data_IF_878524261423
#
_entry.id   IF_878524261423
#
_cell.length_a   1.000
_cell.length_b   1.000
_cell.length_c   1.000
_cell.angle_alpha   90.00
_cell.angle_beta   90.00
_cell.angle_gamma   90.00
#
_symmetry.space_group_name_H-M   'P 1'
#
loop_
_entity.id
_entity.type
_entity.pdbx_description
1 polymer ?
#
# COMPACT_ATOMS: atom_id res chain seq x y z
N UNK A 1 9.98 -37.36 -6.57
CA UNK A 1 8.90 -37.11 -5.77
C UNK A 1 9.73 -36.24 -4.53
N UNK A 2 10.59 -37.07 -3.98
CA UNK A 2 11.00 -36.28 -3.10
C UNK A 2 11.68 -34.67 -2.78
N UNK A 3 12.91 -34.59 -4.39
CA UNK A 3 12.94 -33.13 -4.96
C UNK A 3 12.21 -32.23 -4.74
N UNK A 4 11.09 -32.39 -5.20
CA UNK A 4 10.10 -31.26 -5.92
C UNK A 4 9.15 -30.92 -4.56
N UNK A 5 8.68 -32.05 -3.61
CA UNK A 5 8.42 -31.41 -1.71
C UNK A 5 9.37 -30.60 -1.45
N UNK A 6 10.42 -31.02 -1.30
CA UNK A 6 11.85 -29.71 -0.43
C UNK A 6 12.19 -29.02 -1.30
N UNK A 7 11.39 -29.06 -2.84
CA UNK A 7 11.88 -27.09 -3.12
C UNK A 7 10.49 -26.99 -2.90
N UNK A 8 9.35 -26.86 -3.26
CA UNK A 8 8.35 -26.53 -2.71
C UNK A 8 8.11 -26.19 -1.43
N UNK A 9 8.92 -26.84 -0.40
CA UNK A 9 8.56 -26.48 1.26
C UNK A 9 9.83 -24.93 1.47
N UNK A 10 11.04 -25.52 1.19
CA UNK A 10 11.76 -24.13 1.07
C UNK A 10 11.61 -23.23 0.33
N UNK A 11 11.32 -23.03 -0.84
CA UNK A 11 10.40 -22.03 -1.76
C UNK A 11 9.46 -21.22 -0.73
N UNK A 12 8.72 -22.50 -0.14
CA UNK A 12 7.89 -21.47 0.19
C UNK A 12 8.13 -21.03 2.18
N UNK A 13 9.00 -21.37 2.62
CA UNK A 13 10.12 -20.97 3.72
C UNK A 13 10.56 -19.85 3.23
N UNK A 14 11.29 -19.36 2.17
CA UNK A 14 11.91 -18.98 1.41
C UNK A 14 11.40 -17.24 1.04
N UNK A 15 9.89 -17.69 1.02
CA UNK A 15 9.22 -16.52 0.46
C UNK A 15 9.30 -14.80 1.07
N UNK A 16 9.98 -14.95 2.01
CA UNK A 16 10.36 -13.80 3.31
C UNK A 16 11.73 -13.37 3.27
N UNK A 17 12.77 -14.35 2.21
CA UNK A 17 13.70 -13.60 1.75
C UNK A 17 13.65 -12.41 1.22
N UNK A 18 15.09 -11.53 1.50
CA UNK A 18 14.82 -9.84 0.97
C UNK A 18 13.62 -9.41 1.41
N UNK A 19 12.87 -9.51 2.01
CA UNK A 19 11.29 -8.87 2.49
C UNK A 19 11.99 -7.50 2.53
N UNK A 20 12.48 -7.29 3.06
CA UNK A 20 13.22 -5.46 3.56
C UNK A 20 13.81 -4.63 2.45
N UNK A 21 14.67 -5.19 1.55
CA UNK A 21 14.54 -4.37 0.18
C UNK A 21 13.62 -4.32 -0.39
N UNK A 22 12.83 -5.28 -0.45
CA UNK A 22 11.43 -5.11 -1.64
C UNK A 22 10.55 -4.32 -1.28
N UNK A 23 10.40 -4.39 0.26
CA UNK A 23 9.76 -2.83 0.85
C UNK A 23 10.36 -1.62 0.73
N UNK A 24 11.05 -1.42 0.80
CA UNK A 24 12.09 -0.13 0.57
C UNK A 24 11.50 0.02 -0.86
N UNK A 25 11.60 -0.46 -1.64
CA UNK A 25 11.10 -0.26 -3.59
C UNK A 25 9.80 -0.27 -3.54
N UNK A 26 8.72 -0.46 -2.55
CA UNK A 26 6.98 -0.60 -2.84
C UNK A 26 6.68 0.85 -3.02
N UNK A 27 7.22 1.21 -4.14
CA UNK A 27 6.54 2.39 -4.58
C UNK A 27 6.54 2.70 -5.70
N UNK A 28 5.79 3.76 -6.49
CA UNK A 28 5.27 3.71 -8.25
C UNK A 28 6.35 3.17 -9.06
N UNK A 29 7.60 3.86 -8.64
CA UNK A 29 8.95 3.83 -9.50
C UNK A 29 9.42 2.52 -9.59
N UNK A 30 9.21 1.94 -8.50
CA UNK A 30 10.05 0.77 -8.81
C UNK A 30 9.23 -0.43 -8.37
N UNK A 31 8.22 -0.61 -7.97
CA UNK A 31 7.22 -1.47 -7.51
C UNK A 31 6.98 -2.87 -8.40
N UNK A 32 6.97 -2.16 -9.77
CA UNK A 32 6.56 -3.61 -10.77
C UNK A 32 8.42 -4.09 -10.98
N UNK A 33 9.31 -3.51 -11.08
CA UNK A 33 10.74 -4.11 -11.11
C UNK A 33 10.98 -4.84 -9.75
N UNK A 34 10.62 -4.55 -8.80
CA UNK A 34 10.55 -4.91 -7.15
C UNK A 34 9.54 -6.33 -7.53
N UNK A 35 8.41 -5.94 -7.49
CA UNK A 35 7.40 -7.57 -8.25
C UNK A 35 8.31 -8.54 -9.63
N UNK A 36 8.38 -8.00 -10.33
CA UNK A 36 9.12 -9.22 -10.95
C UNK A 36 10.05 -9.67 -10.69
N UNK A 37 11.03 -9.10 -10.42
CA UNK A 37 12.56 -9.55 -9.51
C UNK A 37 11.90 -10.96 -8.28
N UNK A 38 11.08 -10.49 -7.53
CA UNK A 38 10.06 -11.38 -6.32
C UNK A 38 9.55 -12.67 -6.97
N UNK A 39 8.86 -12.26 -7.79
CA UNK A 39 8.33 -13.36 -8.77
C UNK A 39 9.18 -14.26 -9.70
N UNK A 40 9.92 -13.91 -10.38
CA UNK A 40 11.46 -14.91 -11.12
C UNK A 40 12.03 -15.71 -10.17
N UNK A 41 12.00 -14.43 -8.45
CA UNK A 41 13.36 -15.72 -7.94
C UNK A 41 12.28 -16.63 -7.23
N UNK A 42 11.08 -16.66 -7.17
CA UNK A 42 9.84 -17.61 -6.25
C UNK A 42 9.34 -18.60 -7.59
N UNK A 43 9.57 -17.91 -8.48
CA UNK A 43 9.03 -19.24 -10.04
C UNK A 43 9.46 -20.46 -9.72
N UNK A 44 10.59 -20.80 -9.20
CA UNK A 44 11.09 -22.21 -9.33
C UNK A 44 10.61 -22.89 -8.38
N UNK A 45 10.04 -22.11 -7.19
CA UNK A 45 8.99 -22.37 -6.08
C UNK A 45 7.94 -22.74 -6.83
N UNK A 46 7.19 -21.92 -6.95
CA UNK A 46 6.06 -22.40 -7.68
C UNK A 46 5.72 -23.33 -9.06
N UNK A 47 6.63 -23.48 -9.65
CA UNK A 47 6.79 -25.02 -10.45
C UNK A 47 6.95 -26.07 -9.24
N UNK A 48 7.57 -26.08 -8.63
CA UNK A 48 7.30 -27.37 -7.52
C UNK A 48 6.65 -27.77 -6.79
N UNK A 49 6.21 -26.76 -6.39
CA UNK A 49 4.49 -26.74 -5.54
C UNK A 49 3.42 -27.24 -6.63
N UNK A 50 3.58 -26.90 -7.72
CA UNK A 50 2.45 -27.47 -8.97
C UNK A 50 2.55 -28.71 -9.29
N UNK A 51 3.95 -29.10 -9.52
CA UNK A 51 3.99 -30.38 -9.79
C UNK A 51 3.86 -31.64 -8.61
N UNK A 52 4.08 -30.65 -7.34
CA UNK A 52 4.07 -31.13 -6.22
C UNK A 52 3.10 -31.49 -5.49
N UNK A 53 1.60 -30.91 -6.31
CA UNK A 53 0.55 -31.07 -6.15
C UNK A 53 -0.36 -31.66 -6.64
N UNK A 54 0.04 -31.77 -8.05
CA UNK A 54 -0.39 -32.85 -9.01
C UNK A 54 0.11 -34.46 -8.62
N UNK A 55 1.32 -34.48 -8.15
CA UNK A 55 1.59 -35.90 -7.76
C UNK A 55 1.31 -36.29 -6.55
N UNK A 56 0.65 -35.43 -5.83
CA UNK A 56 0.30 -35.56 -4.17
C UNK A 56 -0.74 -36.76 -3.97
N UNK A 57 -0.69 -37.81 -3.28
CA UNK A 57 -1.41 -38.85 -2.82
C UNK A 57 -2.30 -38.00 -1.98
N UNK A 58 -1.93 -36.91 -1.01
CA UNK A 58 -3.00 -36.52 0.08
C UNK A 58 -2.74 -34.76 -0.56
N UNK A 59 -3.40 -34.72 -1.55
CA UNK A 59 -3.55 -32.96 -1.99
C UNK A 59 -4.17 -31.97 -0.73
N UNK A 60 -4.77 -32.26 0.42
CA UNK A 60 -4.79 -31.36 1.03
C UNK A 60 -3.75 -31.12 2.55
N UNK A 61 -3.35 -32.31 2.27
CA UNK A 61 -2.23 -32.37 4.11
C UNK A 61 -1.18 -32.00 2.84
N UNK A 62 -0.61 -31.71 1.62
CA UNK A 62 0.46 -31.38 0.57
C UNK A 62 0.00 -30.10 0.95
N UNK A 63 -1.10 -28.54 0.73
CA UNK A 63 -1.50 -27.57 0.58
C UNK A 63 -1.27 -26.97 1.86
N UNK A 64 -1.80 -28.04 3.12
CA UNK A 64 -1.77 -27.08 4.10
C UNK A 64 -0.23 -27.38 4.71
N UNK A 65 0.78 -28.32 4.38
CA UNK A 65 2.08 -28.13 4.68
C UNK A 65 2.86 -26.67 4.03
N UNK A 66 2.56 -26.40 3.05
CA UNK A 66 3.00 -25.60 2.01
C UNK A 66 2.34 -23.96 2.70
N UNK A 67 1.02 -23.62 3.52
CA UNK A 67 0.55 -22.81 3.66
C UNK A 67 1.30 -22.60 5.44
N UNK A 68 1.23 -24.03 6.15
CA UNK A 68 1.86 -23.66 7.23
C UNK A 68 3.60 -23.36 7.62
N UNK A 69 4.51 -23.51 6.43
CA UNK A 69 5.84 -23.30 5.92
C UNK A 69 5.78 -21.63 5.99
N UNK A 70 4.81 -21.41 5.17
CA UNK A 70 4.78 -19.88 5.31
C UNK A 70 4.40 -18.84 6.31
N UNK A 71 3.33 -19.17 6.71
CA UNK A 71 3.23 -18.69 7.95
C UNK A 71 3.84 -18.86 9.14
N UNK A 72 4.13 -20.16 9.67
CA UNK A 72 5.12 -20.51 10.35
C UNK A 72 6.34 -19.74 10.18
N UNK A 73 7.31 -19.42 9.12
CA UNK A 73 8.50 -18.57 8.96
C UNK A 73 8.13 -17.19 9.57
N UNK A 74 7.05 -16.68 8.88
CA UNK A 74 6.67 -15.41 10.02
C UNK A 74 6.29 -15.28 10.84
N UNK A 75 5.93 -15.98 11.25
CA UNK A 75 5.81 -16.01 13.12
C UNK A 75 7.16 -16.53 13.28
N UNK A 76 7.93 -17.38 13.29
CA UNK A 76 9.51 -17.15 13.53
C UNK A 76 10.56 -16.25 13.34
N UNK A 77 10.00 -15.56 12.47
CA UNK A 77 10.82 -13.60 12.01
C UNK A 77 9.95 -13.05 13.23
N UNK A 78 8.59 -13.06 13.35
CA UNK A 78 8.11 -11.70 14.37
C UNK A 78 8.25 -12.38 16.33
N UNK A 79 8.95 -13.77 16.37
CA UNK A 79 9.31 -14.06 17.68
C UNK A 79 10.89 -13.94 17.83
N UNK A 80 11.58 -13.87 16.95
CA UNK A 80 12.66 -13.50 16.34
C UNK A 80 12.92 -12.03 17.33
N UNK A 81 11.92 -11.18 17.34
CA UNK A 81 11.67 -9.46 17.22
C UNK A 81 11.71 -9.42 19.12
N UNK A 82 13.11 -9.21 19.83
CA UNK A 82 13.08 -9.17 21.14
C UNK A 82 12.52 -7.54 21.64
N UNK A 83 12.56 -6.52 21.01
CA UNK A 83 11.74 -5.61 21.39
C UNK A 83 10.13 -5.36 20.64
N UNK A 84 9.09 -5.08 22.11
CA UNK A 84 8.43 -4.87 21.73
C UNK A 84 7.57 -3.59 20.71
N UNK A 85 8.57 -2.52 20.68
CA UNK A 85 8.04 -1.23 20.05
C UNK A 85 8.39 -2.25 18.60
N UNK A 86 9.44 -2.95 18.19
CA UNK A 86 9.37 -3.30 16.88
C UNK A 86 9.14 -4.25 16.41
N UNK A 87 8.02 -5.11 17.71
CA UNK A 87 7.40 -6.22 17.05
C UNK A 87 6.15 -5.85 16.22
N UNK A 88 5.76 -5.03 16.62
CA UNK A 88 4.46 -4.12 15.80
C UNK A 88 4.44 -4.03 14.18
N UNK A 89 5.68 -2.64 13.97
CA UNK A 89 6.29 -3.01 12.98
C UNK A 89 6.72 -3.78 11.97
N UNK A 90 7.23 -4.79 12.70
CA UNK A 90 7.63 -6.27 11.41
C UNK A 90 6.97 -7.24 11.27
N UNK A 91 5.19 -7.13 12.19
CA UNK A 91 3.85 -7.75 12.13
C UNK A 91 3.21 -6.85 10.77
N UNK A 92 3.33 -5.50 10.68
CA UNK A 92 3.02 -4.82 9.71
C UNK A 92 3.04 -5.11 8.79
N UNK A 93 4.71 -5.24 8.55
CA UNK A 93 5.72 -5.41 7.43
C UNK A 93 5.17 -7.10 6.65
N UNK A 94 5.43 -7.79 7.49
CA UNK A 94 4.95 -9.00 7.47
C UNK A 94 3.41 -9.30 6.75
N UNK A 95 2.55 -8.45 7.00
CA UNK A 95 1.56 -8.42 6.82
C UNK A 95 1.22 -7.56 5.01
N UNK A 96 1.77 -6.75 5.45
CA UNK A 96 2.33 -5.52 3.95
C UNK A 96 2.85 -6.63 2.79
N UNK A 97 3.80 -6.94 3.15
CA UNK A 97 4.81 -8.07 2.34
C UNK A 97 3.87 -9.73 2.08
N UNK A 98 2.72 -9.63 2.80
CA UNK A 98 1.77 -10.80 1.72
C UNK A 98 0.76 -10.38 0.90
N UNK A 99 0.36 -9.33 1.20
CA UNK A 99 -0.42 -8.27 0.79
C UNK A 99 -0.23 -7.88 -0.80
N UNK A 100 0.72 -7.80 -0.58
CA UNK A 100 1.28 -6.46 -2.14
C UNK A 100 2.32 -6.99 -2.96
N UNK A 101 3.46 -8.44 -2.32
CA UNK A 101 4.13 -9.59 -2.98
C UNK A 101 3.40 -10.82 -3.21
N UNK A 102 3.61 -11.78 -1.84
CA UNK A 102 3.14 -13.50 -2.11
C UNK A 102 2.18 -13.77 -2.58
N UNK A 103 1.01 -13.00 -2.10
CA UNK A 103 -0.57 -13.11 -2.46
C UNK A 103 -0.76 -12.80 -4.30
N UNK A 104 0.15 -11.86 -4.84
CA UNK A 104 -0.52 -11.17 -5.85
C UNK A 104 0.60 -12.28 -6.77
N UNK A 105 1.54 -12.54 -6.47
CA UNK A 105 2.93 -13.32 -7.52
C UNK A 105 2.00 -14.60 -6.87
N UNK A 106 1.29 -15.06 -6.55
CA UNK A 106 0.33 -16.54 -6.45
C UNK A 106 -0.62 -16.41 -7.18
N UNK A 107 -1.35 -15.34 -6.77
CA UNK A 107 -2.48 -15.22 -7.95
C UNK A 107 -2.04 -14.84 -9.48
N UNK A 108 -0.87 -14.58 -9.93
CA UNK A 108 -0.50 -14.04 -11.30
C UNK A 108 0.27 -15.41 -12.00
N UNK A 109 0.87 -16.25 -10.50
CA UNK A 109 0.68 -18.03 -11.28
C UNK A 109 -0.29 -18.45 -11.66
N UNK A 110 0.05 -19.10 -12.91
CA UNK A 110 -1.47 -20.22 -13.79
C UNK A 110 -1.69 -21.34 -13.10
N UNK A 111 -1.76 -22.24 -11.93
CA UNK A 111 -1.79 -23.41 -11.63
C UNK A 111 -2.58 -23.84 -10.55
N UNK A 112 -3.50 -25.01 -11.10
CA UNK A 112 -4.27 -25.81 -9.89
C UNK A 112 -4.08 -25.57 -9.07
N UNK A 113 -2.49 -25.33 -8.09
CA UNK A 113 -2.48 -25.37 -6.71
C UNK A 113 -2.62 -23.96 -5.64
N UNK A 114 -3.09 -23.07 -7.25
CA UNK A 114 -2.85 -21.95 -6.37
C UNK A 114 -4.25 -21.78 -5.28
N UNK A 115 -5.29 -22.15 -5.93
CA UNK A 115 -6.52 -21.47 -5.08
C UNK A 115 -6.60 -22.20 -3.76
N UNK A 116 -6.36 -23.75 -3.74
CA UNK A 116 -6.25 -24.29 -2.50
C UNK A 116 -5.35 -23.78 -1.69
N UNK A 117 -4.28 -23.31 -2.43
CA UNK A 117 -3.24 -22.61 -1.16
C UNK A 117 -3.56 -21.97 -0.82
N UNK A 118 -3.66 -20.73 -1.87
CA UNK A 118 -4.08 -19.21 -1.22
C UNK A 118 -5.27 -19.49 -0.07
N UNK A 119 -6.21 -19.99 -0.39
CA UNK A 119 -7.73 -20.70 0.89
C UNK A 119 -6.84 -20.87 2.10
N UNK A 120 -6.23 -21.76 2.12
CA UNK A 120 -5.37 -22.55 3.58
C UNK A 120 -4.37 -21.21 3.86
N UNK A 121 -3.77 -20.87 3.09
CA UNK A 121 -2.75 -19.93 3.35
C UNK A 121 -2.90 -18.44 4.50
N UNK A 122 -4.10 -18.20 3.91
CA UNK A 122 -5.50 -17.54 4.63
C UNK A 122 -5.90 -17.56 5.98
N UNK A 123 -6.40 -18.95 6.37
CA UNK A 123 -6.37 -19.68 7.41
C UNK A 123 -4.96 -19.51 8.35
N UNK A 124 -4.28 -20.70 7.85
CA UNK A 124 -2.74 -20.48 8.55
C UNK A 124 -2.38 -18.95 9.09
N UNK A 125 -2.26 -18.13 8.01
CA UNK A 125 -2.64 -16.77 8.58
C UNK A 125 -3.13 -15.97 9.76
N UNK A 126 -4.56 -16.25 9.67
CA UNK A 126 -5.08 -15.85 10.61
C UNK A 126 -5.16 -16.26 12.21
N UNK A 127 -4.35 -17.63 12.28
CA UNK A 127 -4.02 -18.32 13.24
C UNK A 127 -2.62 -17.84 14.06
N UNK A 128 -1.84 -17.20 13.38
CA UNK A 128 -0.74 -16.62 13.35
C UNK A 128 -0.66 -15.30 13.71
N UNK A 129 -1.57 -14.49 13.04
CA UNK A 129 -1.82 -12.94 13.16
C UNK A 129 -3.38 -12.87 13.11
N UNK A 130 -4.10 -13.22 14.31
CA UNK A 130 -5.28 -13.10 14.79
C UNK A 130 -5.92 -11.81 13.99
N UNK A 131 -5.14 -10.18 14.44
CA UNK A 131 -5.23 -9.44 14.36
C UNK A 131 -5.10 -8.94 12.90
N UNK A 132 -4.52 -9.33 12.02
CA UNK A 132 -4.22 -9.08 10.59
C UNK A 132 -5.77 -9.28 9.88
N UNK A 133 -6.26 -8.74 8.94
CA UNK A 133 -7.14 -8.83 7.80
C UNK A 133 -6.57 -8.94 6.41
N UNK A 134 -5.40 -9.45 6.49
CA UNK A 134 -5.00 -9.69 4.96
C UNK A 134 -5.86 -10.69 3.58
N UNK A 135 -5.58 -10.07 2.53
CA UNK A 135 -6.52 -10.66 1.80
C UNK A 135 -5.54 -10.33 0.36
N UNK A 136 -6.15 -11.24 -0.98
CA UNK A 136 -5.33 -11.55 -2.02
C UNK A 136 -6.10 -10.23 -2.99
N UNK A 137 -5.04 -8.88 -2.96
CA UNK A 137 -5.16 -8.31 -3.81
C UNK A 137 -4.70 -8.53 -5.34
N UNK A 138 -5.26 -7.35 -6.30
CA UNK A 138 -4.15 -8.23 -7.64
C UNK A 138 -3.44 -7.15 -7.90
N UNK A 139 -1.81 -7.85 -8.68
CA UNK A 139 -0.96 -6.48 -8.90
C UNK A 139 -1.53 -5.67 -9.95
N UNK A 140 -2.82 -5.30 -11.07
CA UNK A 140 -3.23 -4.51 -11.40
C UNK A 140 -3.87 -3.19 -10.39
N UNK A 141 -4.48 -4.24 -9.36
CA UNK A 141 -5.31 -2.96 -8.15
C UNK A 141 -3.99 -2.11 -7.71
N UNK A 142 -2.93 -2.84 -7.25
CA UNK A 142 -2.09 -2.49 -6.50
C UNK A 142 -1.05 -0.79 -6.93
N UNK A 143 -1.22 -1.12 -8.76
CA UNK A 143 -0.55 -0.68 -8.97
C UNK A 143 -1.44 0.58 -9.74
N UNK A 144 -2.48 0.00 -9.54
CA UNK A 144 -3.80 1.33 -10.35
C UNK A 144 -3.86 2.25 -8.42
N UNK A 145 -3.77 1.32 -7.50
CA UNK A 145 -3.31 2.26 -6.23
C UNK A 145 -2.06 3.35 -6.24
N UNK A 146 -1.09 3.14 -6.47
CA UNK A 146 -0.25 3.88 -6.89
C UNK A 146 -0.44 5.24 -7.87
N UNK A 147 -1.09 5.11 -8.84
CA UNK A 147 -2.00 6.36 -9.88
C UNK A 147 -2.44 6.80 -8.85
N UNK A 148 -3.30 5.99 -7.90
CA UNK A 148 -4.06 6.79 -6.63
C UNK A 148 -3.27 7.42 -5.15
N UNK A 149 -1.81 7.88 -5.65
CA UNK A 149 -1.99 8.80 -4.10
C UNK A 149 -2.68 9.73 -4.03
N UNK A 150 -3.39 9.15 -2.64
CA UNK A 150 -4.72 9.79 -2.33
C UNK A 150 -3.87 11.46 -1.69
N UNK A 151 -5.13 12.61 -2.55
CA UNK A 151 -4.55 13.17 -2.12
C UNK A 151 -6.01 13.89 -0.87
N UNK A 152 -5.40 13.48 0.40
CA UNK A 152 -6.57 13.45 1.72
C UNK A 152 -7.08 14.13 1.88
N UNK A 153 -6.52 15.30 1.64
CA UNK A 153 -7.67 16.93 1.93
C UNK A 153 -8.66 16.90 0.55
N UNK A 154 -7.84 17.13 -0.84
CA UNK A 154 -8.81 17.21 -1.65
C UNK A 154 -10.11 16.41 -1.96
N UNK A 155 -9.52 15.19 -1.91
CA UNK A 155 -10.57 14.06 -1.61
C UNK A 155 -11.49 14.26 -0.68
N UNK A 156 -11.25 14.83 0.45
CA UNK A 156 -12.38 15.12 1.96
C UNK A 156 -13.14 16.28 1.36
N UNK A 157 -12.65 17.13 0.36
CA UNK A 157 -13.24 18.44 0.21
C UNK A 157 -14.30 18.20 -0.79
N UNK A 158 -13.52 17.48 -1.85
CA UNK A 158 -14.79 17.11 -2.97
C UNK A 158 -15.45 15.72 -2.61
N UNK A 159 -15.57 15.09 -1.81
CA UNK A 159 -16.51 14.52 -0.89
C UNK A 159 -17.81 15.16 -0.17
N UNK A 160 -17.30 16.51 0.37
CA UNK A 160 -18.02 17.39 0.82
C UNK A 160 -18.82 17.91 0.57
N UNK A 161 -18.66 18.26 -1.19
CA UNK A 161 -19.81 18.30 -2.56
C UNK A 161 -20.33 17.23 -2.76
N UNK A 162 -19.80 16.58 -2.78
CA UNK A 162 -21.13 14.56 -3.23
C UNK A 162 -20.50 14.88 -4.48
N UNK A 163 -19.16 15.18 -4.30
CA UNK A 163 -18.45 14.84 -5.94
C UNK A 163 -18.16 13.32 -6.08
N UNK A 164 -18.03 12.40 -7.10
CA UNK A 164 -16.97 11.09 -7.18
C UNK A 164 -15.94 11.51 -7.27
N UNK A 165 -14.88 10.49 -6.73
CA UNK A 165 -13.35 10.51 -6.59
C UNK A 165 -12.98 10.79 -7.79
N UNK A 166 -13.30 10.41 -9.11
CA UNK A 166 -13.33 10.44 -10.29
C UNK A 166 -13.56 11.81 -11.43
N UNK A 167 -14.08 12.68 -10.24
CA UNK A 167 -14.63 14.20 -10.52
C UNK A 167 -13.27 15.26 -11.61
N UNK A 168 -13.86 16.36 -12.48
CA UNK A 168 -12.96 16.79 -13.49
C UNK A 168 -12.11 17.79 -12.06
N UNK A 169 -12.24 18.20 -10.84
CA UNK A 169 -11.45 19.03 -9.89
C UNK A 169 -10.49 18.23 -9.37
N UNK A 170 -11.02 16.94 -8.90
CA UNK A 170 -9.85 16.34 -8.29
C UNK A 170 -8.95 15.22 -9.37
N UNK A 171 -9.30 14.48 -10.32
CA UNK A 171 -8.48 14.13 -11.66
C UNK A 171 -7.57 15.58 -12.01
N UNK A 172 -8.08 16.79 -12.02
CA UNK A 172 -6.84 17.81 -12.86
C UNK A 172 -5.86 18.23 -11.36
N UNK A 173 -6.13 18.31 -10.35
CA UNK A 173 -5.20 18.70 -9.19
C UNK A 173 -4.38 17.56 -8.77
N UNK A 174 -4.67 15.87 -8.94
CA UNK A 174 -3.76 14.80 -9.12
C UNK A 174 -2.68 15.03 -10.12
N UNK A 175 -3.59 15.08 -11.36
CA UNK A 175 -2.88 15.10 -12.50
C UNK A 175 -1.77 16.52 -12.23
N UNK A 176 -1.55 17.55 -12.24
CA UNK A 176 -1.00 18.76 -11.60
C UNK A 176 0.10 18.07 -10.58
N UNK A 177 -0.18 17.62 -9.29
CA UNK A 177 0.69 17.27 -8.66
C UNK A 177 1.70 16.39 -9.03
N UNK A 178 0.82 15.02 -10.13
CA UNK A 178 1.60 14.02 -10.24
C UNK A 178 2.76 13.84 -11.26
N UNK A 179 2.34 15.11 -12.13
CA UNK A 179 3.01 15.63 -13.51
C UNK A 179 4.19 16.97 -13.34
N UNK A 180 3.31 18.35 -13.12
CA UNK A 180 4.07 19.29 -12.90
C UNK A 180 4.96 19.18 -11.57
N UNK A 181 4.45 19.07 -10.39
CA UNK A 181 4.85 19.22 -8.90
C UNK A 181 5.75 18.08 -8.64
N UNK A 182 5.73 17.11 -8.90
CA UNK A 182 6.84 16.02 -8.93
C UNK A 182 8.18 16.27 -10.02
N UNK A 183 7.93 16.58 -10.91
CA UNK A 183 9.01 17.25 -11.96
C UNK A 183 9.98 18.24 -11.50
N UNK A 184 9.70 19.04 -10.29
CA UNK A 184 10.27 20.22 -9.81
C UNK A 184 11.45 19.53 -8.86
N UNK A 185 12.30 20.49 -8.92
CA UNK A 185 13.86 20.17 -7.94
C UNK A 185 13.69 20.09 -6.96
N UNK A 186 12.87 20.52 -5.91
CA UNK A 186 11.68 19.95 -4.56
C UNK A 186 10.79 19.72 -4.35
N UNK A 187 9.98 19.29 -5.90
CA UNK A 187 8.93 18.52 -5.66
C UNK A 187 8.76 17.06 -4.76
N UNK A 188 9.34 16.30 -4.94
CA UNK A 188 9.35 15.54 -3.97
C UNK A 188 9.33 15.32 -2.73
N UNK A 189 9.87 16.58 -2.19
CA UNK A 189 10.03 17.15 -0.77
C UNK A 189 8.56 17.93 0.02
N UNK A 190 8.10 18.53 -1.02
CA UNK A 190 6.75 19.20 -1.03
C UNK A 190 5.77 18.30 -0.80
N UNK A 191 5.36 17.20 -1.83
CA UNK A 191 4.64 15.85 -2.17
C UNK A 191 5.05 15.15 -0.59
N UNK A 192 6.26 14.68 -0.33
CA UNK A 192 6.37 13.88 1.12
C UNK A 192 5.70 14.73 2.50
N UNK A 193 6.22 15.99 2.25
CA UNK A 193 5.51 16.98 3.50
C UNK A 193 4.14 17.00 4.01
N UNK A 194 3.06 17.26 2.21
CA UNK A 194 1.64 16.98 2.20
C UNK A 194 1.74 15.53 2.73
N UNK A 195 2.50 14.59 2.21
CA UNK A 195 1.84 13.04 3.10
C UNK A 195 1.51 13.18 4.48
N UNK A 196 2.62 13.29 4.76
CA UNK A 196 3.12 13.50 6.46
C UNK A 196 2.00 14.24 7.08
N UNK A 197 1.39 15.15 6.84
CA UNK A 197 0.74 15.84 7.32
C UNK A 197 -0.77 15.73 7.05
N UNK A 198 -1.16 15.93 6.10
CA UNK A 198 -2.40 16.07 5.20
C UNK A 198 -3.78 14.61 6.01
N UNK A 199 -2.83 13.71 6.41
CA UNK A 199 -4.07 12.23 6.97
C UNK A 199 -4.57 13.02 8.28
N UNK A 200 -3.81 13.17 9.49
CA UNK A 200 -4.21 14.06 10.59
C UNK A 200 -4.76 15.37 10.51
N UNK A 201 -4.11 15.96 9.52
CA UNK A 201 -5.70 17.34 9.07
C UNK A 201 -6.60 17.07 9.02
N UNK A 202 -7.06 16.44 7.88
CA UNK A 202 -8.61 15.72 7.56
C UNK A 202 -8.82 14.71 8.66
N UNK A 203 -8.20 14.11 9.46
CA UNK A 203 -8.54 13.56 10.98
C UNK A 203 -9.20 14.45 11.97
N UNK A 204 -8.66 15.73 11.95
CA UNK A 204 -8.85 16.57 12.99
C UNK A 204 -10.48 17.36 12.55
N UNK A 205 -9.86 17.81 10.94
CA UNK A 205 -11.08 18.16 10.68
C UNK A 205 -12.54 17.64 10.63
N UNK A 206 -12.26 16.35 10.18
CA UNK A 206 -13.70 15.09 10.67
C UNK A 206 -14.16 15.11 12.18
N UNK A 207 -13.17 15.43 12.64
CA UNK A 207 -13.72 15.11 14.48
C UNK A 207 -14.67 16.73 14.79
N UNK A 208 -15.04 17.53 13.75
CA UNK A 208 -15.01 18.65 14.30
C UNK A 208 -17.09 18.85 13.82
N UNK A 209 -17.54 19.27 14.53
CA UNK A 209 -18.91 19.63 14.54
C UNK A 209 -19.27 20.63 12.90
N UNK A 210 -18.02 21.51 12.88
CA UNK A 210 -17.82 22.30 11.60
C UNK A 210 -17.09 22.07 10.38
N UNK A 211 -17.08 20.69 10.24
CA UNK A 211 -16.25 20.03 8.61
C UNK A 211 -16.34 20.80 7.46
N UNK A 212 -17.64 20.66 7.17
CA UNK A 212 -18.36 20.97 6.05
C UNK A 212 -17.83 22.50 5.52
N UNK A 213 -18.09 23.73 6.47
CA UNK A 213 -17.43 24.84 6.78
C UNK A 213 -16.35 24.56 6.66
N UNK A 214 -15.36 24.07 7.06
CA UNK A 214 -14.13 24.46 7.10
C UNK A 214 -13.43 24.34 5.52
N UNK A 215 -13.58 22.52 5.09
CA UNK A 215 -13.75 22.01 3.47
C UNK A 215 -14.43 23.09 2.62
N UNK A 216 -15.35 23.73 3.11
CA UNK A 216 -16.09 24.91 1.76
C UNK A 216 -14.89 26.09 2.04
N UNK A 217 -14.37 26.50 3.21
CA UNK A 217 -13.51 27.23 3.06
C UNK A 217 -12.11 27.39 2.36
N UNK A 218 -11.57 25.31 2.58
CA UNK A 218 -10.39 25.35 2.13
C UNK A 218 -10.84 25.35 0.44
N UNK A 219 -11.79 24.75 -0.13
CA UNK A 219 -12.63 25.18 -1.31
C UNK A 219 -12.32 26.16 -2.21
N UNK A 220 -12.89 27.28 -1.28
CA UNK A 220 -13.01 28.70 -2.27
C UNK A 220 -11.60 29.40 -2.24
N UNK A 221 -10.23 29.24 -0.64
CA UNK A 221 -8.97 29.74 -0.63
C UNK A 221 -8.08 29.31 -1.53
N UNK A 222 -7.89 27.72 -1.30
CA UNK A 222 -6.88 27.18 -2.21
C UNK A 222 -7.23 26.38 -3.19
N UNK A 223 -8.48 25.52 -2.99
CA UNK A 223 -8.45 24.37 -4.14
C UNK A 223 -8.57 25.54 -5.13
N UNK A 224 -9.92 25.50 -5.41
CA UNK A 224 -10.42 26.68 -6.52
C UNK A 224 -9.99 27.63 -7.51
N UNK A 225 -9.31 28.29 -6.82
CA UNK A 225 -7.60 29.38 -7.51
C UNK A 225 -7.28 28.11 -8.10
N UNK A 226 -6.32 27.55 -7.29
CA UNK A 226 -5.45 26.90 -7.54
C UNK A 226 -5.97 26.28 -9.39
N UNK A 227 -7.25 25.17 -9.45
CA UNK A 227 -7.65 25.03 -10.57
C UNK A 227 -7.88 26.21 -11.63
N UNK A 228 -8.35 27.14 -11.05
CA UNK A 228 -8.05 28.07 -12.11
C UNK A 228 -6.52 28.58 -12.81
N UNK A 229 -5.85 28.64 -11.68
CA UNK A 229 -4.34 28.17 -12.38
C UNK A 229 -3.49 27.62 -13.38
N UNK A 230 -4.28 26.34 -12.47
CA UNK A 230 -3.85 25.28 -13.94
C UNK A 230 -4.69 25.40 -15.31
N UNK A 231 -5.89 25.64 -15.03
CA UNK A 231 -6.26 26.04 -16.16
C UNK A 231 -6.03 26.66 -17.19
N UNK A 232 -5.42 28.03 -16.84
CA UNK A 232 -4.59 29.26 -17.21
C UNK A 232 -3.37 28.84 -17.49
N UNK A 233 -2.75 28.15 -17.50
CA UNK A 233 -1.30 27.57 -17.54
C UNK A 233 -0.66 28.12 -16.40
N UNK A 234 -0.76 28.81 -15.03
CA UNK A 234 0.01 29.40 -14.09
C UNK A 234 0.35 28.44 -13.15
N UNK A 235 0.87 27.74 -13.63
CA UNK A 235 1.64 26.35 -13.04
C UNK A 235 2.69 26.65 -11.55
N UNK A 236 3.24 27.93 -11.84
CA UNK A 236 4.13 28.24 -10.70
C UNK A 236 3.02 28.98 -9.56
N UNK A 237 1.92 30.04 -9.88
CA UNK A 237 1.68 30.06 -8.70
C UNK A 237 0.58 29.02 -8.52
N UNK A 238 0.03 28.42 -8.93
CA UNK A 238 -0.63 27.34 -8.06
C UNK A 238 0.16 26.13 -7.47
N UNK A 239 1.78 26.23 -7.22
CA UNK A 239 2.34 25.43 -6.33
C UNK A 239 3.11 26.33 -5.08
N UNK A 240 3.10 27.64 -5.17
CA UNK A 240 3.35 28.08 -4.50
C UNK A 240 1.93 28.30 -3.22
N UNK A 241 0.54 28.18 -3.78
CA UNK A 241 -0.52 28.50 -3.21
C UNK A 241 -1.19 27.11 -2.47
N UNK A 242 -0.27 25.56 -3.22
CA UNK A 242 -0.65 24.21 -3.26
C UNK A 242 0.01 24.39 -1.46
N UNK A 243 1.56 24.85 -1.44
CA UNK A 243 2.28 24.97 -0.53
C UNK A 243 1.94 25.51 0.59
N UNK A 244 1.33 26.72 0.24
CA UNK A 244 1.07 27.67 1.34
C UNK A 244 -0.54 27.11 1.81
N UNK A 245 -1.22 26.26 1.09
CA UNK A 245 -2.45 25.54 1.95
C UNK A 245 -1.76 24.97 3.11
N UNK A 246 -0.64 23.75 2.73
CA UNK A 246 -0.17 22.75 3.10
C UNK A 246 0.16 23.13 4.73
N UNK A 247 1.43 24.24 4.61
CA UNK A 247 1.48 24.95 5.85
C UNK A 247 0.53 26.04 6.91
N UNK A 248 -0.67 26.51 6.21
CA UNK A 248 -1.30 27.32 6.98
C UNK A 248 -2.36 26.12 7.81
N UNK A 249 -2.49 25.28 7.15
CA UNK A 249 -3.41 24.02 7.48
C UNK A 249 -2.50 23.53 8.97
N UNK A 250 -1.13 23.11 8.53
CA UNK A 250 -0.11 22.13 9.64
C UNK A 250 -0.09 23.87 10.84
N UNK A 251 -0.37 25.12 10.41
CA UNK A 251 -0.20 26.22 11.55
C UNK A 251 -1.09 25.98 12.45
N UNK A 252 -2.51 25.74 11.97
CA UNK A 252 -3.80 25.55 12.56
C UNK A 252 -3.76 24.23 13.18
N UNK A 253 -3.66 22.85 12.97
CA UNK A 253 -4.07 21.84 13.44
C UNK A 253 -3.03 21.27 14.22
N UNK A 254 -1.52 22.17 14.12
CA UNK A 254 -0.26 21.18 14.46
C UNK A 254 -0.06 22.18 15.60
N UNK A 255 0.31 23.81 15.53
CA UNK A 255 0.66 24.56 16.35
C UNK A 255 -0.24 25.25 17.50
N UNK A 256 -1.87 25.51 17.06
CA UNK A 256 -2.62 25.96 17.32
C UNK A 256 -3.56 25.52 18.73
N UNK A 257 -3.35 23.74 18.67
CA UNK A 257 -3.65 22.87 19.60
C UNK A 257 -2.51 22.20 19.94
N UNK A 258 -2.33 22.39 21.36
CA UNK A 258 -1.45 21.18 21.78
C UNK A 258 -2.10 20.03 22.19
N UNK A 259 -1.60 19.36 21.96
CA UNK A 259 -2.19 17.83 21.91
C UNK A 259 -2.33 17.84 23.81
N UNK A 260 -3.36 17.96 24.39
CA UNK A 260 -3.84 18.09 25.77
C UNK A 260 -4.28 16.21 26.36
#
# INVERSE_FOLDING_TARGET
MENTYLTALHGMEGVFEHMDPLLERFHKKFYMDAFSEFYESSFVAFQALEDGYHNAIDKEQFIANMANAVAGKADDILQGVTKKSKKNAVAMNLNLFMVVYVLPALGKYDGESVKPLTDRLLISWKEKFPESNISAARVEDIQAGFKHKWCYITTAVCETFGKPDDCYELTLLRNYRDTYLMEQEDGEAIIHEYYDVAPTIVKHINHSDRKEEVYRHIWETYLNPCIHMIESERMQECRDLYIQMVHDLEEEYFYTYPLS
#
